data_IF_839760802952
#
_entry.id   IF_839760802952
#
_cell.length_a   1.000
_cell.length_b   1.000
_cell.length_c   1.000
_cell.angle_alpha   90.00
_cell.angle_beta   90.00
_cell.angle_gamma   90.00
#
_symmetry.space_group_name_H-M   'P 1'
#
loop_
_entity.id
_entity.type
_entity.pdbx_description
1 polymer ?
#
# COMPACT_ATOMS: atom_id res chain seq x y z
N UNK A 1 -33.58 15.08 51.81
CA UNK A 1 -32.98 13.61 51.25
C UNK A 1 -31.70 14.12 50.12
N UNK A 2 -31.06 13.36 50.09
CA UNK A 2 -29.19 14.24 49.30
C UNK A 2 -29.86 13.18 47.96
N UNK A 3 -29.54 13.62 47.14
CA UNK A 3 -30.08 13.12 45.81
C UNK A 3 -28.40 13.48 44.94
N UNK A 4 -27.91 12.39 44.48
CA UNK A 4 -26.41 12.30 44.25
C UNK A 4 -26.37 12.21 42.45
N UNK A 5 -25.86 13.49 41.91
CA UNK A 5 -25.76 13.82 40.78
C UNK A 5 -25.29 13.00 39.91
N UNK A 6 -23.55 12.57 40.44
CA UNK A 6 -22.65 11.80 39.96
C UNK A 6 -22.80 10.73 39.11
N UNK A 7 -23.66 10.13 39.03
CA UNK A 7 -24.02 9.09 38.15
C UNK A 7 -24.04 9.10 36.66
N UNK A 8 -24.49 10.06 36.28
CA UNK A 8 -25.13 10.89 35.27
C UNK A 8 -23.89 11.32 34.38
N UNK A 9 -22.46 11.49 34.99
CA UNK A 9 -21.38 12.49 34.27
C UNK A 9 -20.72 11.85 34.11
N UNK A 10 -20.64 10.00 33.42
CA UNK A 10 -20.29 9.25 32.96
C UNK A 10 -20.69 8.87 31.55
N UNK A 11 -21.44 9.29 30.84
CA UNK A 11 -22.30 9.29 29.70
C UNK A 11 -21.64 10.09 28.71
N UNK A 12 -20.72 11.06 28.55
CA UNK A 12 -20.51 11.56 27.52
C UNK A 12 -18.80 11.37 26.72
N UNK A 13 -18.62 9.99 27.21
CA UNK A 13 -17.13 9.92 27.00
C UNK A 13 -17.17 9.03 26.28
N UNK A 14 -17.32 8.55 25.06
CA UNK A 14 -17.44 7.63 24.14
C UNK A 14 -18.03 8.20 22.59
N UNK A 15 -18.02 9.04 22.49
CA UNK A 15 -18.27 9.66 21.48
C UNK A 15 -17.40 10.24 19.90
N UNK A 16 -15.95 9.88 20.43
CA UNK A 16 -15.21 9.77 19.80
C UNK A 16 -14.55 9.06 19.62
N UNK A 17 -14.98 7.90 19.51
CA UNK A 17 -14.63 6.36 18.33
C UNK A 17 -13.94 7.20 16.43
N UNK A 18 -13.65 8.01 16.78
CA UNK A 18 -12.86 8.51 15.20
C UNK A 18 -12.93 6.98 14.69
N UNK A 19 -13.23 6.41 13.94
CA UNK A 19 -13.71 5.51 12.88
C UNK A 19 -12.71 5.67 11.76
N UNK A 20 -11.18 5.69 12.00
CA UNK A 20 -10.53 5.75 10.75
C UNK A 20 -11.04 4.70 9.80
N UNK A 21 -11.74 5.12 8.95
CA UNK A 21 -12.06 4.58 7.69
C UNK A 21 -10.82 4.25 6.86
N UNK A 22 -10.12 3.40 7.26
CA UNK A 22 -9.25 2.77 6.52
C UNK A 22 -9.76 2.34 5.56
N UNK A 23 -9.78 2.31 4.13
CA UNK A 23 -10.87 1.65 2.91
C UNK A 23 -10.36 0.45 2.62
N UNK A 24 -10.24 -0.55 3.92
CA UNK A 24 -9.89 -2.52 3.70
C UNK A 24 -11.49 -2.99 4.09
N UNK A 25 -12.46 -2.24 2.43
CA UNK A 25 -13.55 -3.02 2.45
C UNK A 25 -13.86 -4.81 2.69
N UNK A 26 -14.28 -5.07 3.35
CA UNK A 26 -13.82 -7.13 3.42
C UNK A 26 -14.21 -7.70 2.52
N UNK A 27 -15.35 -7.05 1.60
CA UNK A 27 -16.01 -7.90 0.28
C UNK A 27 -15.07 -7.69 -0.93
N UNK A 28 -14.25 -6.79 -0.69
CA UNK A 28 -13.39 -6.78 -2.34
C UNK A 28 -12.93 -8.21 -2.93
N UNK A 29 -12.87 -9.08 -1.95
CA UNK A 29 -12.65 -10.57 -2.40
C UNK A 29 -13.01 -11.43 -1.65
N UNK A 30 -14.49 -11.73 -2.84
CA UNK A 30 -15.29 -13.37 -3.02
C UNK A 30 -14.83 -14.37 -3.15
N UNK A 31 -13.61 -14.30 -3.55
CA UNK A 31 -13.48 -15.98 -4.54
C UNK A 31 -12.60 -16.76 -3.15
N UNK A 32 -13.17 -18.24 -3.66
CA UNK A 32 -12.72 -19.22 -2.07
C UNK A 32 -11.44 -19.78 -2.34
N UNK A 33 -10.36 -19.03 -2.54
CA UNK A 33 -8.89 -19.26 -2.55
C UNK A 33 -8.74 -17.92 -2.47
N UNK A 34 -7.38 -17.43 -1.54
CA UNK A 34 -6.89 -16.63 -1.11
C UNK A 34 -5.02 -16.97 -0.91
N UNK A 35 -4.84 -16.19 -1.87
CA UNK A 35 -2.93 -16.46 -1.25
C UNK A 35 -2.40 -15.39 -0.95
N UNK A 36 -1.84 -15.10 -0.37
CA UNK A 36 -0.71 -13.89 0.28
C UNK A 36 1.13 -14.07 -0.05
N UNK A 37 1.97 -13.65 -0.13
CA UNK A 37 3.60 -13.02 -0.36
C UNK A 37 3.06 -11.48 0.46
N UNK A 38 4.58 -11.75 1.67
CA UNK A 38 4.91 -10.41 2.35
C UNK A 38 6.67 -10.15 1.44
N UNK A 39 6.85 -9.16 1.36
CA UNK A 39 8.46 -8.90 1.51
C UNK A 39 8.92 -7.75 2.47
N UNK A 40 9.81 -7.74 2.80
CA UNK A 40 10.64 -6.90 4.22
C UNK A 40 11.57 -6.37 3.30
N UNK A 41 12.05 -5.03 3.31
CA UNK A 41 13.68 -4.34 3.22
C UNK A 41 13.51 -3.51 3.93
N UNK A 42 14.91 -3.47 3.94
CA UNK A 42 15.45 -1.75 4.83
C UNK A 42 16.99 -1.70 4.23
N UNK A 43 16.95 -0.28 4.08
CA UNK A 43 18.41 0.25 3.34
C UNK A 43 18.24 1.38 4.39
N UNK A 44 19.83 1.80 4.95
CA UNK A 44 20.41 3.12 5.72
C UNK A 44 20.51 3.81 4.31
N UNK A 45 20.26 5.35 4.51
CA UNK A 45 20.34 6.12 3.27
C UNK A 45 21.12 7.64 4.10
N UNK A 46 21.22 8.45 3.22
CA UNK A 46 21.41 9.49 3.39
C UNK A 46 20.52 10.64 3.73
N UNK A 47 20.51 11.90 4.42
CA UNK A 47 19.45 12.45 4.67
C UNK A 47 18.33 12.67 3.60
N UNK A 48 19.05 13.35 2.19
CA UNK A 48 18.49 13.50 1.20
C UNK A 48 18.43 12.67 0.02
N UNK A 49 18.15 11.20 0.24
CA UNK A 49 18.35 10.26 -0.25
C UNK A 49 16.61 10.24 -1.31
N UNK A 50 17.15 9.87 -2.58
CA UNK A 50 15.32 9.67 -3.16
C UNK A 50 14.60 8.67 -2.99
N UNK A 51 13.59 8.36 -2.72
CA UNK A 51 12.60 7.16 -2.60
C UNK A 51 11.70 6.81 -3.93
N UNK A 52 11.90 6.13 -4.88
CA UNK A 52 11.21 6.28 -6.19
C UNK A 52 10.73 4.64 -5.96
N UNK A 53 8.84 5.03 -5.76
CA UNK A 53 8.20 3.84 -6.52
C UNK A 53 7.43 3.61 -6.95
N UNK A 54 7.28 2.44 -8.35
CA UNK A 54 6.59 2.44 -9.44
C UNK A 54 5.80 0.88 -8.98
N UNK A 55 4.34 1.39 -8.22
CA UNK A 55 3.52 0.18 -8.47
C UNK A 55 2.78 0.00 -8.90
N UNK A 56 1.87 -0.84 -9.51
CA UNK A 56 0.66 -1.24 -10.23
C UNK A 56 -0.17 -1.65 -9.77
N UNK A 57 -1.28 -1.53 -9.00
CA UNK A 57 -2.95 -2.17 -8.71
C UNK A 57 -2.98 -2.25 -6.62
N UNK A 58 -2.73 -1.40 -5.83
CA UNK A 58 -2.89 -1.23 -4.84
C UNK A 58 -2.57 0.15 -4.30
N UNK A 59 -2.41 0.23 -3.01
CA UNK A 59 -2.39 1.10 -2.14
C UNK A 59 -0.85 1.50 -1.59
N UNK A 60 -0.36 2.73 -1.85
CA UNK A 60 1.28 3.43 -1.39
C UNK A 60 0.68 4.05 -0.55
N UNK A 61 1.02 3.47 0.70
CA UNK A 61 1.43 4.89 2.17
C UNK A 61 2.81 4.57 2.38
N UNK A 62 3.35 5.97 2.31
CA UNK A 62 4.17 6.67 3.20
C UNK A 62 4.52 7.48 4.17
N UNK A 63 4.78 6.95 5.06
CA UNK A 63 5.25 6.88 6.35
C UNK A 63 6.32 7.66 6.89
N UNK A 64 6.02 8.81 7.10
CA UNK A 64 7.29 9.64 7.59
C UNK A 64 7.97 9.06 9.50
N UNK A 65 9.36 9.09 9.63
CA UNK A 65 10.25 9.09 10.78
C UNK A 65 11.17 9.71 10.81
N UNK A 66 12.06 9.30 11.76
CA UNK A 66 13.64 10.42 12.80
C UNK A 66 14.74 9.08 12.70
N UNK A 67 14.32 8.42 11.28
CA UNK A 67 15.18 7.15 10.92
C UNK A 67 16.09 7.44 10.00
N UNK A 68 17.48 7.28 9.88
CA UNK A 68 18.28 7.25 8.33
C UNK A 68 18.05 6.24 7.80
N UNK A 69 16.87 5.87 7.43
CA UNK A 69 16.56 4.32 6.82
C UNK A 69 15.46 4.69 6.06
N UNK A 70 15.11 3.38 5.23
CA UNK A 70 14.29 3.32 3.97
C UNK A 70 13.63 2.00 4.59
N UNK A 71 12.33 1.92 5.25
CA UNK A 71 11.53 0.49 5.42
C UNK A 71 10.80 0.51 4.11
N UNK A 72 10.50 -0.92 3.60
CA UNK A 72 9.65 -1.01 2.68
C UNK A 72 8.82 -2.18 2.95
N UNK A 73 7.88 -2.41 3.23
CA UNK A 73 7.47 -3.47 3.53
C UNK A 73 6.23 -3.60 2.16
N UNK A 74 5.83 -4.87 1.56
CA UNK A 74 5.28 -5.28 0.09
C UNK A 74 4.25 -6.50 0.74
N UNK A 75 2.84 -6.47 0.60
CA UNK A 75 1.86 -7.40 0.73
C UNK A 75 1.61 -7.15 -0.18
N UNK A 76 1.49 -8.96 -1.23
CA UNK A 76 0.53 -9.02 -1.98
C UNK A 76 -0.10 -10.22 -2.10
N UNK A 77 -1.71 -9.89 -2.12
CA UNK A 77 -2.14 -10.65 -2.16
C UNK A 77 -3.50 -11.07 -3.31
N UNK A 78 -3.66 -12.09 -3.68
CA UNK A 78 -4.39 -12.85 -5.04
C UNK A 78 -5.75 -13.29 -4.52
N UNK A 79 -6.54 -13.51 -4.76
CA UNK A 79 -7.89 -13.76 -4.74
C UNK A 79 -8.93 -14.60 -6.17
N UNK A 80 -9.60 -15.59 -5.87
CA UNK A 80 -10.41 -16.37 -6.81
C UNK A 80 -10.82 -17.48 -6.40
N UNK A 81 -11.92 -18.09 -8.03
CA UNK A 81 -12.43 -19.55 -7.58
C UNK A 81 -11.55 -20.71 -8.07
N UNK A 82 -10.76 -20.51 -8.36
CA UNK A 82 -9.76 -21.55 -8.51
C UNK A 82 -8.09 -21.79 -8.21
N UNK A 83 -7.73 -22.36 -7.25
CA UNK A 83 -6.72 -22.28 -6.24
C UNK A 83 -5.28 -22.17 -6.97
N UNK A 84 -5.06 -22.67 -8.34
CA UNK A 84 -4.33 -22.95 -9.41
C UNK A 84 -3.93 -22.08 -10.16
N UNK A 85 -4.86 -21.36 -10.26
CA UNK A 85 -4.76 -19.61 -11.28
C UNK A 85 -4.76 -18.83 -9.91
N UNK A 86 -5.08 -18.59 -9.08
CA UNK A 86 -4.65 -17.97 -7.25
C UNK A 86 -3.02 -17.52 -7.09
N UNK A 87 -2.28 -19.23 -6.92
CA UNK A 87 -0.73 -19.31 -6.99
C UNK A 87 -0.36 -18.66 -8.06
N UNK A 88 -0.62 -19.30 -9.21
CA UNK A 88 -0.17 -18.66 -10.74
C UNK A 88 0.16 -17.55 -10.50
N UNK A 89 -0.65 -16.82 -10.01
CA UNK A 89 -1.06 -14.95 -10.19
C UNK A 89 0.18 -14.61 -9.72
N UNK A 90 -0.32 -14.97 -8.15
CA UNK A 90 0.50 -14.63 -7.13
C UNK A 90 2.13 -15.18 -7.54
N UNK A 91 2.39 -15.66 -8.01
CA UNK A 91 3.88 -16.25 -8.68
C UNK A 91 4.52 -15.29 -9.84
N UNK A 92 3.78 -14.76 -10.47
CA UNK A 92 4.20 -13.49 -11.60
C UNK A 92 3.92 -12.53 -10.98
N UNK A 93 3.59 -12.28 -9.82
CA UNK A 93 4.17 -10.91 -9.00
C UNK A 93 5.39 -10.90 -8.50
N UNK A 94 6.57 -9.95 -8.72
CA UNK A 94 7.83 -9.69 -8.45
C UNK A 94 7.83 -7.88 -8.40
N UNK A 95 8.84 -7.78 -7.04
CA UNK A 95 9.29 -6.32 -7.13
C UNK A 95 10.82 -6.72 -6.77
N UNK A 96 11.04 -5.60 -7.74
CA UNK A 96 12.84 -5.57 -8.08
C UNK A 96 12.90 -4.26 -7.35
N UNK A 97 14.67 -4.55 -6.29
CA UNK A 97 14.68 -3.56 -5.77
C UNK A 97 16.05 -3.28 -6.44
N UNK A 98 16.25 -2.09 -6.58
CA UNK A 98 17.57 -0.97 -6.49
C UNK A 98 17.92 -0.23 -5.10
N UNK A 99 18.87 -0.31 -4.87
CA UNK A 99 19.42 0.63 -3.24
C UNK A 99 20.87 0.91 -3.44
N UNK A 100 20.72 2.36 -3.28
CA UNK A 100 21.94 2.60 -2.56
C UNK A 100 21.75 3.71 -1.71
N UNK A 101 22.90 4.52 -0.94
CA UNK A 101 22.89 5.55 -0.04
C UNK A 101 22.14 6.76 -0.24
N UNK A 102 21.81 6.85 -1.73
CA UNK A 102 21.30 7.75 -2.44
C UNK A 102 19.82 8.12 -3.22
N UNK A 103 19.54 7.00 -3.14
CA UNK A 103 18.75 6.23 -3.66
C UNK A 103 18.03 4.84 -3.33
N UNK A 104 16.71 4.55 -3.41
CA UNK A 104 15.79 3.61 -3.07
C UNK A 104 15.09 3.15 -3.34
N UNK A 105 14.89 2.25 -4.66
CA UNK A 105 13.51 2.20 -5.62
C UNK A 105 13.31 0.97 -5.10
N UNK A 106 11.62 0.87 -5.38
CA UNK A 106 10.89 -0.65 -5.71
C UNK A 106 9.98 -0.29 -6.72
N UNK A 107 9.90 -1.10 -7.42
CA UNK A 107 8.91 -1.41 -8.67
C UNK A 107 7.97 -2.60 -8.82
N UNK A 108 7.02 -2.95 -9.17
CA UNK A 108 6.16 -3.68 -8.77
C UNK A 108 6.35 -4.58 -10.51
N UNK A 109 6.71 -5.85 -10.69
CA UNK A 109 6.94 -6.73 -11.85
C UNK A 109 6.27 -7.23 -12.30
N UNK A 110 5.27 -7.45 -13.26
CA UNK A 110 4.43 -8.61 -13.32
C UNK A 110 4.17 -9.00 -14.41
N UNK A 111 5.20 -10.15 -14.30
CA UNK A 111 5.41 -11.09 -15.65
C UNK A 111 4.61 -11.39 -16.82
N UNK A 112 4.64 -10.37 -17.85
CA UNK A 112 3.93 -10.96 -19.48
C UNK A 112 4.13 -11.85 -19.78
N UNK A 113 3.45 -13.18 -20.05
CA UNK A 113 3.24 -13.96 -21.01
C UNK A 113 2.69 -13.40 -22.14
N UNK A 114 3.96 -13.31 -23.35
CA UNK A 114 3.34 -12.79 -24.66
C UNK A 114 1.97 -12.97 -24.58
N UNK A 115 1.81 -11.90 -25.19
CA UNK A 115 0.38 -11.03 -25.62
C UNK A 115 -1.11 -11.09 -24.90
N UNK A 116 -0.75 -12.08 -23.97
CA UNK A 116 -2.68 -12.43 -23.35
C UNK A 116 -2.82 -12.17 -21.80
N UNK A 117 -2.17 -11.20 -21.49
CA UNK A 117 -2.56 -10.82 -19.50
C UNK A 117 -3.32 -9.38 -19.77
N UNK A 118 -3.24 -8.61 -20.86
CA UNK A 118 -5.18 -7.68 -20.68
C UNK A 118 -5.98 -8.57 -21.46
N UNK A 119 -5.76 -9.26 -22.26
CA UNK A 119 -6.88 -9.82 -22.73
C UNK A 119 -7.78 -10.74 -22.00
N UNK A 120 -6.60 -11.82 -21.14
CA UNK A 120 -7.29 -12.49 -20.24
C UNK A 120 -7.89 -12.11 -19.23
N UNK A 121 -7.52 -10.50 -18.46
CA UNK A 121 -8.05 -9.83 -17.80
C UNK A 121 -9.78 -8.93 -18.27
N UNK A 122 -9.74 -9.14 -19.18
CA UNK A 122 -10.67 -8.44 -19.98
C UNK A 122 -12.12 -9.85 -20.65
N UNK A 123 -11.43 -10.87 -20.84
CA UNK A 123 -12.23 -11.86 -21.14
C UNK A 123 -12.79 -13.07 -19.68
N UNK A 124 -13.93 -12.52 -19.30
CA UNK A 124 -14.67 -13.45 -18.59
C UNK A 124 -15.07 -14.52 -17.68
N UNK A 125 -13.43 -14.93 -17.97
CA UNK A 125 -13.21 -16.60 -17.16
C UNK A 125 -12.61 -16.84 -16.50
N UNK A 126 -13.13 -16.62 -15.18
CA UNK A 126 -12.56 -16.42 -13.88
C UNK A 126 -10.82 -15.43 -13.65
N UNK A 127 -11.61 -14.23 -13.11
CA UNK A 127 -10.66 -13.19 -13.02
C UNK A 127 -9.63 -13.34 -11.76
N UNK A 128 -8.72 -13.47 -11.49
CA UNK A 128 -8.06 -13.72 -10.30
C UNK A 128 -7.85 -11.85 -9.76
N UNK A 129 -8.11 -11.92 -8.78
CA UNK A 129 -8.80 -10.31 -8.42
C UNK A 129 -6.69 -10.60 -7.05
N UNK A 130 -6.47 -9.41 -7.44
CA UNK A 130 -5.13 -9.23 -7.10
C UNK A 130 -5.13 -8.03 -6.33
N UNK A 131 -4.26 -7.27 -5.52
CA UNK A 131 -3.68 -6.37 -4.49
C UNK A 131 -2.20 -6.63 -4.09
N UNK A 132 -1.49 -5.67 -4.10
CA UNK A 132 -0.18 -5.14 -4.23
C UNK A 132 0.12 -3.83 -3.23
N UNK A 133 0.19 -3.75 -2.32
CA UNK A 133 0.00 -2.90 -1.01
C UNK A 133 1.37 -2.58 -0.24
N UNK A 134 1.71 -1.19 -0.50
CA UNK A 134 3.35 -1.10 -0.20
C UNK A 134 2.77 0.09 1.25
N UNK A 135 3.90 -0.21 2.33
CA UNK A 135 3.96 0.66 3.45
C UNK A 135 5.74 0.84 3.37
N UNK A 136 5.44 2.22 3.63
CA UNK A 136 6.86 2.76 3.50
C UNK A 136 7.66 3.52 4.80
N UNK A 137 8.16 3.25 4.92
CA UNK A 137 8.69 4.35 6.50
C UNK A 137 9.67 5.07 5.68
N UNK A 138 10.11 5.53 5.81
CA UNK A 138 11.06 7.21 4.96
C UNK A 138 11.52 8.77 5.66
N UNK A 139 12.89 8.88 6.12
CA UNK A 139 13.30 10.25 7.02
C UNK A 139 12.51 11.17 5.64
N UNK A 140 12.02 12.33 7.21
CA UNK A 140 11.24 13.07 6.77
C UNK A 140 11.20 14.16 5.78
N UNK A 141 13.02 14.11 5.33
CA UNK A 141 14.44 14.75 4.85
C UNK A 141 14.43 14.46 3.09
N UNK A 142 13.69 13.06 3.14
CA UNK A 142 14.31 12.54 1.94
C UNK A 142 12.93 12.91 0.91
N UNK A 143 13.48 13.23 -0.62
CA UNK A 143 12.68 12.90 -1.74
C UNK A 143 11.83 12.16 -2.14
N UNK A 144 10.78 12.82 -2.48
CA UNK A 144 9.72 10.78 -3.25
C UNK A 144 9.78 11.22 -4.62
N UNK A 145 9.56 10.07 -4.88
CA UNK A 145 8.78 10.08 -6.42
C UNK A 145 7.88 8.82 -6.82
N UNK A 146 7.02 8.91 -6.48
CA UNK A 146 5.75 7.84 -6.12
C UNK A 146 4.94 8.10 -7.84
N UNK A 147 4.90 7.12 -8.11
CA UNK A 147 3.88 6.35 -9.40
C UNK A 147 2.92 5.29 -8.98
N UNK A 148 1.48 5.28 -8.97
CA UNK A 148 1.12 4.14 -8.53
C UNK A 148 -0.39 4.34 -10.35
N UNK A 149 -0.76 3.24 -10.63
CA UNK A 149 -1.62 3.47 -11.79
C UNK A 149 -2.76 2.94 -11.13
N UNK A 150 -3.41 1.98 -9.79
CA UNK A 150 -4.61 1.49 -9.90
C UNK A 150 -4.42 1.96 -8.22
N UNK A 151 -5.10 2.48 -7.40
CA UNK A 151 -5.24 2.38 -6.12
C UNK A 151 -4.66 3.50 -5.32
N UNK A 152 -4.97 4.30 -4.52
CA UNK A 152 -4.61 5.14 -3.42
C UNK A 152 -2.89 5.56 -3.37
N UNK A 153 -2.52 6.73 -3.38
CA UNK A 153 -1.15 6.97 -2.38
C UNK A 153 -1.45 7.97 -1.50
N UNK A 154 -0.89 7.67 -0.19
CA UNK A 154 -1.03 8.13 1.09
C UNK A 154 0.48 8.59 1.23
N UNK A 155 0.75 9.82 1.46
CA UNK A 155 1.78 10.28 2.17
C UNK A 155 1.16 11.19 3.33
N UNK A 156 2.04 10.96 4.26
CA UNK A 156 2.78 11.70 5.90
C UNK A 156 3.69 12.91 5.18
N UNK A 157 4.03 13.73 6.39
CA UNK A 157 4.78 14.95 6.26
C UNK A 157 6.04 14.64 5.60
N UNK A 158 6.28 15.21 4.29
CA UNK A 158 7.80 15.24 3.61
C UNK A 158 8.33 16.93 3.83
N UNK A 159 9.32 16.75 3.82
CA UNK A 159 10.09 18.01 4.28
C UNK A 159 10.76 18.29 2.66
N UNK A 160 11.34 17.36 1.80
CA UNK A 160 11.95 17.11 0.76
C UNK A 160 10.93 17.49 -0.93
N UNK A 161 11.37 17.11 -1.12
CA UNK A 161 10.63 17.27 -3.08
C UNK A 161 9.57 15.98 -2.55
N UNK A 162 8.42 16.49 -3.10
CA UNK A 162 7.49 15.58 -3.97
C UNK A 162 7.29 15.47 -5.09
N UNK A 163 7.51 14.18 -5.88
CA UNK A 163 6.76 14.02 -6.93
C UNK A 163 5.77 12.73 -7.19
N UNK A 164 4.93 12.98 -7.30
CA UNK A 164 3.43 12.42 -7.64
C UNK A 164 2.78 12.00 -8.35
N UNK A 165 2.56 11.03 -9.25
CA UNK A 165 1.70 10.48 -10.19
C UNK A 165 0.54 9.27 -9.83
N UNK A 166 -0.52 9.63 -10.06
CA UNK A 166 -1.83 8.85 -9.36
C UNK A 166 -2.86 8.94 -10.62
N UNK A 167 -2.79 7.39 -10.86
CA UNK A 167 -4.17 7.21 -12.49
C UNK A 167 -5.24 7.34 -12.00
N UNK A 168 -5.32 6.17 -11.76
CA UNK A 168 -6.86 5.50 -11.40
C UNK A 168 -6.86 5.58 -9.45
N UNK A 169 -6.88 6.32 -9.07
CA UNK A 169 -6.74 6.38 -7.36
C UNK A 169 -7.01 7.72 -6.72
N UNK A 170 -6.65 7.67 -5.40
CA UNK A 170 -6.74 8.75 -4.77
C UNK A 170 -5.65 9.22 -4.09
N UNK A 171 -5.67 10.97 -4.10
CA UNK A 171 -4.52 11.36 -3.03
C UNK A 171 -4.99 11.89 -1.79
N UNK A 172 -4.10 10.99 -0.66
CA UNK A 172 -3.77 11.51 0.75
C UNK A 172 -2.59 12.09 1.07
N UNK A 173 -2.94 13.29 0.88
CA UNK A 173 -1.38 14.31 1.01
C UNK A 173 -1.46 15.12 2.73
N UNK A 174 -0.49 14.76 3.52
CA UNK A 174 0.23 15.71 4.39
C UNK A 174 0.31 16.69 4.44
N UNK A 175 1.27 17.23 5.38
CA UNK A 175 2.00 18.25 5.53
C UNK A 175 2.87 18.28 5.43
#
# INVERSE_FOLDING_TARGET
MKTNYYKYLFLFLVTSAVTFANGNDPDRFKGRYTKEKKISKQYNVNVNALLKINNSYGNVDVISWDQNQVVIEVHIKTNGNDEDKVIKKLNQIEVSFEASADMVAARTEIESTSSSWWSSWTSGGNNVNMEINYKIKVPVTNKVDLSNDYGGISIDKIKGQAKISCDYGHLDLGE
#
